data_IF_249302977102
#
_entry.id   IF_249302977102
#
_cell.length_a   1.000
_cell.length_b   1.000
_cell.length_c   1.000
_cell.angle_alpha   90.00
_cell.angle_beta   90.00
_cell.angle_gamma   90.00
#
_symmetry.space_group_name_H-M   'P 1'
#
loop_
_entity.id
_entity.type
_entity.pdbx_description
1 polymer ?
#
# COMPACT_ATOMS: atom_id res chain seq x y z
N UNK A 1 13.05 -26.16 4.44
CA UNK A 1 11.64 -25.08 4.23
C UNK A 1 12.29 -24.17 4.62
N UNK A 2 11.77 -23.35 3.64
CA UNK A 2 12.02 -21.74 3.69
C UNK A 2 11.26 -20.86 3.97
N UNK A 3 9.74 -21.41 3.61
CA UNK A 3 8.86 -20.63 4.60
C UNK A 3 8.70 -21.68 6.28
N UNK A 4 8.13 -20.52 7.14
CA UNK A 4 7.59 -21.08 8.28
C UNK A 4 7.21 -19.67 8.58
N UNK A 5 5.45 -20.75 8.88
CA UNK A 5 3.83 -19.69 9.37
C UNK A 5 3.72 -19.91 10.87
N UNK A 6 3.61 -18.72 11.75
CA UNK A 6 3.45 -18.58 13.13
C UNK A 6 2.05 -17.90 13.33
N UNK A 7 0.96 -18.57 14.39
CA UNK A 7 -0.21 -17.98 15.34
C UNK A 7 0.18 -16.83 15.56
N UNK A 8 -0.18 -15.53 15.57
CA UNK A 8 0.21 -14.56 16.50
C UNK A 8 -0.74 -14.10 17.09
N UNK A 9 -1.12 -13.58 18.03
CA UNK A 9 -2.45 -12.97 18.99
C UNK A 9 -2.29 -11.34 18.23
N UNK A 10 -3.11 -10.69 17.15
CA UNK A 10 -3.29 -9.49 16.47
C UNK A 10 -3.14 -8.09 17.65
N UNK A 11 -3.76 -8.56 18.81
CA UNK A 11 -4.03 -7.40 19.77
C UNK A 11 -2.01 -7.10 20.11
N UNK A 12 -1.35 -7.82 20.93
CA UNK A 12 -0.11 -7.97 21.25
C UNK A 12 0.63 -8.32 20.52
N UNK A 13 0.75 -9.18 19.67
CA UNK A 13 2.23 -9.09 18.75
C UNK A 13 2.09 -10.85 19.67
N UNK A 14 1.51 -11.71 20.94
CA UNK A 14 2.04 -12.66 21.35
C UNK A 14 2.05 -14.28 20.71
N UNK A 15 3.28 -14.69 19.84
CA UNK A 15 3.69 -15.69 19.51
C UNK A 15 2.83 -16.93 19.85
N UNK A 16 2.43 -17.56 19.00
CA UNK A 16 1.55 -19.05 19.45
C UNK A 16 2.46 -19.95 18.47
N UNK A 17 1.59 -20.67 18.03
CA UNK A 17 1.85 -22.18 17.55
C UNK A 17 2.60 -22.06 16.43
N UNK A 18 3.70 -22.64 16.18
CA UNK A 18 3.91 -22.72 14.43
C UNK A 18 2.85 -23.58 13.40
N UNK A 19 2.96 -23.83 12.69
CA UNK A 19 2.25 -23.67 12.00
C UNK A 19 2.95 -24.54 10.33
N UNK A 20 2.12 -25.76 9.90
CA UNK A 20 2.41 -26.71 8.81
C UNK A 20 2.02 -26.55 7.78
N UNK A 21 2.90 -25.60 7.03
CA UNK A 21 2.17 -24.89 6.16
C UNK A 21 1.88 -25.95 4.85
N UNK A 22 1.28 -25.94 4.25
CA UNK A 22 1.08 -27.38 2.99
C UNK A 22 1.55 -26.50 1.67
N UNK A 23 1.44 -26.87 0.43
CA UNK A 23 2.29 -26.55 -0.43
C UNK A 23 1.35 -25.61 -1.20
N UNK A 24 -0.39 -25.24 -0.72
CA UNK A 24 -1.33 -24.41 -0.87
C UNK A 24 -1.28 -23.55 -0.30
N UNK A 25 -1.84 -22.14 -0.86
CA UNK A 25 -1.93 -20.82 -0.73
C UNK A 25 -0.94 -19.97 -1.19
N UNK A 26 -0.52 -18.78 -0.73
CA UNK A 26 0.02 -17.72 -1.28
C UNK A 26 -0.20 -16.20 -0.44
N UNK A 27 0.95 -15.51 -1.56
CA UNK A 27 0.52 -13.98 -0.81
C UNK A 27 0.47 -12.61 -1.91
N UNK A 28 0.28 -11.98 -1.87
CA UNK A 28 0.32 -10.60 -3.21
C UNK A 28 0.79 -9.41 -1.71
N UNK A 29 1.52 -9.05 -1.83
CA UNK A 29 1.62 -7.56 -1.43
C UNK A 29 1.57 -6.11 -2.32
N UNK A 30 0.57 -5.52 -2.49
CA UNK A 30 0.53 -4.30 -3.51
C UNK A 30 1.20 -2.96 -3.02
N UNK A 31 1.59 -2.41 -3.21
CA UNK A 31 2.54 -0.63 -3.21
C UNK A 31 0.97 -0.11 -2.35
N UNK A 32 1.23 0.53 -1.17
CA UNK A 32 0.36 1.59 -0.70
C UNK A 32 -1.33 0.93 -0.69
N UNK A 33 -1.16 -0.89 -0.78
CA UNK A 33 -2.29 -1.72 -0.70
C UNK A 33 -2.30 -2.31 0.44
N UNK A 34 -3.20 -2.97 0.94
CA UNK A 34 -3.42 -3.85 1.78
C UNK A 34 -2.53 -5.73 1.53
N UNK A 35 -1.96 -6.17 1.90
CA UNK A 35 -1.30 -7.18 1.50
C UNK A 35 -2.41 -8.39 1.64
N UNK A 36 -2.39 -9.33 0.87
CA UNK A 36 -3.65 -10.25 0.73
C UNK A 36 -2.60 -11.66 0.83
N UNK A 37 -2.92 -12.79 1.67
CA UNK A 37 -2.44 -13.81 1.70
C UNK A 37 -3.28 -15.27 2.40
N UNK A 38 -3.02 -16.68 2.03
CA UNK A 38 -3.51 -17.46 2.53
C UNK A 38 -2.48 -18.70 3.09
N UNK A 39 -3.48 -19.44 4.10
CA UNK A 39 -2.13 -20.38 4.40
C UNK A 39 -3.19 -21.72 4.63
N UNK A 40 -2.48 -22.87 4.04
CA UNK A 40 -3.28 -23.99 4.34
C UNK A 40 -2.46 -25.13 5.12
N UNK A 41 -3.29 -25.54 6.30
CA UNK A 41 -2.57 -26.44 7.08
C UNK A 41 -3.53 -27.59 7.11
N UNK A 42 -2.41 -28.50 8.04
CA UNK A 42 -3.96 -29.80 8.82
C UNK A 42 -4.63 -29.36 9.56
N UNK A 43 -5.88 -30.21 9.07
CA UNK A 43 -7.30 -29.77 10.43
C UNK A 43 -6.84 -30.78 11.89
N UNK A 44 -6.23 -31.27 11.70
CA UNK A 44 -5.78 -32.12 13.06
C UNK A 44 -4.65 -31.36 13.67
N UNK A 45 -4.12 -30.77 12.94
CA UNK A 45 -3.32 -29.27 13.94
C UNK A 45 -4.08 -28.56 14.22
N UNK A 46 -5.04 -27.37 14.07
CA UNK A 46 -5.90 -26.72 13.94
C UNK A 46 -6.91 -27.35 14.99
N UNK A 47 -7.06 -28.82 14.68
CA UNK A 47 -8.21 -29.06 16.24
C UNK A 47 -7.44 -29.62 17.54
N UNK A 48 -6.08 -29.08 17.49
CA UNK A 48 -5.37 -29.40 18.81
C UNK A 48 -5.24 -28.14 19.66
N UNK A 49 -5.53 -26.73 18.72
CA UNK A 49 -5.33 -25.79 19.31
C UNK A 49 -7.09 -25.39 20.00
N UNK A 50 -7.34 -24.56 20.83
CA UNK A 50 -7.30 -23.78 21.65
C UNK A 50 -8.56 -22.92 20.44
N UNK A 51 -10.16 -22.85 19.98
CA UNK A 51 -10.25 -22.24 18.77
C UNK A 51 -10.10 -20.72 18.71
N UNK A 52 -10.23 -19.86 20.12
CA UNK A 52 -9.32 -18.73 20.06
C UNK A 52 -8.34 -18.29 19.48
N UNK A 53 -6.94 -19.77 19.24
CA UNK A 53 -5.66 -19.34 18.61
C UNK A 53 -6.16 -19.54 16.48
N UNK A 54 -7.45 -19.69 16.13
CA UNK A 54 -7.70 -19.39 14.98
C UNK A 54 -9.13 -18.78 14.58
N UNK A 55 -9.63 -18.00 15.72
CA UNK A 55 -10.76 -17.01 15.77
C UNK A 55 -10.64 -15.63 14.78
N UNK A 56 -11.46 -15.55 13.64
CA UNK A 56 -10.84 -14.02 12.80
C UNK A 56 -10.78 -13.07 13.61
N UNK A 57 -10.09 -12.28 13.43
CA UNK A 57 -9.42 -10.73 13.96
C UNK A 57 -8.87 -10.76 15.32
N UNK A 58 -9.37 -11.46 15.75
CA UNK A 58 -8.42 -11.80 17.46
C UNK A 58 -7.01 -12.19 17.12
N UNK A 59 -6.71 -13.34 15.83
CA UNK A 59 -5.31 -13.80 15.23
C UNK A 59 -4.59 -13.26 14.29
N UNK A 60 -3.88 -13.26 14.17
CA UNK A 60 -3.08 -12.87 12.77
C UNK A 60 -2.17 -14.30 12.66
N UNK A 61 -1.61 -14.53 11.29
CA UNK A 61 -0.76 -15.20 10.87
C UNK A 61 0.27 -14.25 10.21
N UNK A 62 1.76 -14.57 10.95
CA UNK A 62 2.86 -14.24 10.25
C UNK A 62 3.57 -15.29 9.84
N UNK A 63 3.91 -15.54 8.19
CA UNK A 63 5.02 -16.08 7.99
C UNK A 63 6.32 -15.12 7.51
N UNK A 64 7.06 -16.15 7.46
CA UNK A 64 8.44 -15.45 7.84
C UNK A 64 9.30 -16.24 6.78
N UNK A 65 10.57 -16.06 5.88
CA UNK A 65 11.20 -16.08 5.39
C UNK A 65 11.95 -16.88 6.25
N UNK A 66 12.93 -17.90 6.18
CA UNK A 66 13.97 -18.19 7.05
C UNK A 66 15.27 -18.55 6.07
N UNK A 67 16.13 -17.51 6.84
CA UNK A 67 17.47 -16.89 6.12
C UNK A 67 18.21 -18.55 6.36
N UNK A 68 19.67 -18.34 5.29
CA UNK A 68 20.59 -19.38 5.65
C UNK A 68 21.06 -20.02 6.68
N UNK A 69 21.22 -18.36 7.59
CA UNK A 69 21.91 -18.41 9.16
C UNK A 69 20.71 -19.00 10.03
N UNK A 70 19.60 -19.75 9.67
CA UNK A 70 18.41 -20.07 10.19
C UNK A 70 17.46 -18.49 10.95
N UNK A 71 17.76 -17.62 10.73
CA UNK A 71 16.97 -16.18 11.32
C UNK A 71 15.41 -16.53 10.84
N UNK A 72 14.48 -15.57 11.42
CA UNK A 72 13.48 -15.52 10.70
C UNK A 72 13.34 -14.03 10.11
N UNK A 73 13.10 -13.72 8.76
CA UNK A 73 12.74 -12.53 8.52
C UNK A 73 10.91 -12.40 8.24
N UNK A 74 10.41 -11.71 9.10
CA UNK A 74 8.89 -11.56 9.17
C UNK A 74 8.20 -10.76 7.59
N UNK A 75 8.07 -11.85 6.55
CA UNK A 75 7.60 -11.56 5.14
C UNK A 75 6.05 -10.51 5.01
N UNK A 76 5.66 -11.53 5.62
CA UNK A 76 4.09 -10.81 5.41
C UNK A 76 3.43 -11.55 6.48
N UNK A 77 2.61 -10.38 7.39
CA UNK A 77 1.61 -10.81 8.70
C UNK A 77 -0.01 -10.19 8.87
N UNK A 78 -0.44 -10.53 9.45
CA UNK A 78 -1.88 -10.05 9.63
C UNK A 78 -2.78 -10.65 9.76
N UNK A 79 -4.46 -10.10 10.56
CA UNK A 79 -5.55 -11.24 11.03
C UNK A 79 -6.22 -11.78 10.10
N UNK A 80 -6.07 -13.08 10.23
CA UNK A 80 -7.24 -13.79 10.03
C UNK A 80 -8.61 -13.11 9.84
N UNK A 81 -9.42 -12.89 8.42
CA UNK A 81 -9.97 -12.19 7.97
C UNK A 81 -11.69 -12.77 7.95
N UNK A 82 -11.35 -14.22 7.91
CA UNK A 82 -12.98 -15.34 7.77
C UNK A 82 -12.24 -16.54 8.78
N UNK A 83 -13.28 -17.07 8.74
CA UNK A 83 -13.25 -18.73 9.55
C UNK A 83 -12.40 -19.13 7.62
N UNK A 84 -11.95 -20.89 7.95
CA UNK A 84 -11.33 -21.21 6.89
C UNK A 84 -12.38 -21.37 5.87
N UNK A 85 -11.79 -20.47 4.97
CA UNK A 85 -12.65 -20.51 3.24
C UNK A 85 -12.50 -21.68 2.56
N UNK A 86 -11.60 -22.83 3.03
CA UNK A 86 -11.08 -23.48 1.75
C UNK A 86 -10.46 -24.90 3.02
N UNK A 87 -11.89 -26.30 2.77
CA UNK A 87 -11.91 -27.28 3.47
C UNK A 87 -11.40 -28.12 2.72
N UNK A 88 -10.59 -29.25 3.02
CA UNK A 88 -10.68 -30.76 2.65
C UNK A 88 -10.93 -31.55 3.53
N UNK A 89 -11.05 -32.95 3.78
CA UNK A 89 -10.98 -33.62 5.00
C UNK A 89 -9.83 -33.71 5.58
N UNK A 90 -8.24 -33.08 4.99
CA UNK A 90 -7.23 -33.05 6.09
C UNK A 90 -6.88 -31.93 6.08
N UNK A 91 -6.94 -30.50 5.49
CA UNK A 91 -6.47 -29.48 5.16
C UNK A 91 -7.57 -28.27 5.70
N UNK A 92 -7.19 -27.14 6.01
CA UNK A 92 -7.90 -26.19 5.98
C UNK A 92 -7.11 -24.77 5.62
N UNK A 93 -7.53 -23.82 4.90
CA UNK A 93 -7.01 -22.24 4.38
C UNK A 93 -7.58 -21.45 5.23
N UNK A 94 -6.62 -20.53 5.95
CA UNK A 94 -6.73 -19.63 6.46
C UNK A 94 -6.88 -18.42 5.71
N UNK A 95 -7.63 -17.58 5.76
CA UNK A 95 -7.80 -16.31 4.68
C UNK A 95 -7.25 -15.10 5.71
N UNK A 96 -5.96 -14.72 5.20
CA UNK A 96 -5.46 -13.70 5.93
C UNK A 96 -5.34 -12.18 5.43
N UNK A 97 -5.42 -10.78 5.57
CA UNK A 97 -4.73 -9.67 5.05
C UNK A 97 -3.99 -8.95 6.07
N UNK A 98 -2.99 -8.12 5.94
CA UNK A 98 -1.90 -7.18 6.00
C UNK A 98 -2.75 -6.33 7.33
N UNK A 99 -2.64 -5.73 8.25
CA UNK A 99 -2.30 -5.40 9.46
C UNK A 99 -3.39 -4.09 9.11
N UNK A 100 -3.17 -3.77 7.88
CA UNK A 100 -4.25 -2.35 6.64
C UNK A 100 -5.84 -3.13 7.07
N UNK A 101 -5.53 -4.44 7.25
CA UNK A 101 -7.58 -4.74 7.03
C UNK A 101 -7.58 -4.56 8.74
N UNK A 102 -7.19 -4.69 9.59
CA UNK A 102 -7.81 -4.14 11.24
C UNK A 102 -7.71 -2.49 11.06
N UNK A 103 -7.18 -1.74 10.49
CA UNK A 103 -6.71 -0.31 10.45
C UNK A 103 -8.49 0.35 9.41
N UNK A 104 -8.38 -0.54 8.29
CA UNK A 104 -9.75 -0.42 7.35
C UNK A 104 -11.68 -0.26 8.24
N UNK A 105 -11.36 -1.29 9.45
CA UNK A 105 -12.62 -1.40 10.12
C UNK A 105 -12.36 -0.35 11.32
N UNK A 106 -11.61 0.65 11.35
CA UNK A 106 -11.12 1.78 12.39
C UNK A 106 -11.55 3.09 11.83
N UNK A 107 -12.98 4.01 12.16
CA UNK A 107 -12.82 5.10 12.28
C UNK A 107 -12.42 6.07 12.93
N UNK A 108 -11.71 7.10 12.04
CA UNK A 108 -11.35 8.31 12.84
C UNK A 108 -12.40 9.22 13.42
N UNK A 109 -12.60 9.40 14.77
CA UNK A 109 -13.73 10.62 15.40
C UNK A 109 -12.42 11.58 16.34
N UNK A 110 -12.61 12.54 16.56
CA UNK A 110 -12.64 13.65 17.43
C UNK A 110 -12.20 12.88 19.26
N UNK A 111 -13.44 12.41 19.34
CA UNK A 111 -13.94 11.68 20.39
C UNK A 111 -14.32 10.31 20.39
N UNK A 112 -13.85 9.15 21.34
CA UNK A 112 -14.22 8.45 21.26
C UNK A 112 -15.82 8.39 21.86
N UNK A 113 -16.92 7.06 21.18
CA UNK A 113 -18.38 7.17 21.32
C UNK A 113 -18.97 6.51 22.89
N UNK A 114 -18.10 5.59 23.42
CA UNK A 114 -18.31 4.62 24.24
C UNK A 114 -19.22 5.47 25.36
N UNK A 115 -20.21 5.83 25.74
CA UNK A 115 -21.38 6.11 26.54
C UNK A 115 -21.62 7.86 26.92
N UNK A 116 -21.18 8.14 24.98
CA UNK A 116 -22.14 9.43 25.11
C UNK A 116 -23.47 9.74 25.47
N UNK A 117 -23.79 10.62 26.39
CA UNK A 117 -25.07 11.05 26.06
C UNK A 117 -25.79 11.81 24.82
N UNK A 118 -26.83 11.99 24.35
CA UNK A 118 -27.04 12.21 22.92
C UNK A 118 -26.43 13.59 22.82
N UNK A 119 -26.11 14.71 23.67
CA UNK A 119 -25.58 16.14 23.44
C UNK A 119 -24.19 15.73 22.91
N UNK A 120 -23.22 14.30 23.52
CA UNK A 120 -21.87 14.27 23.33
C UNK A 120 -21.60 13.58 21.82
N UNK A 121 -22.53 12.86 21.36
CA UNK A 121 -22.73 12.59 20.29
C UNK A 121 -22.75 13.29 19.45
N UNK A 122 -24.07 14.48 19.38
CA UNK A 122 -23.96 15.50 18.82
C UNK A 122 -22.62 16.41 18.83
N UNK A 123 -22.61 16.68 19.47
CA UNK A 123 -20.30 17.26 20.08
C UNK A 123 -19.68 16.23 19.07
N UNK A 124 -19.87 15.28 19.11
CA UNK A 124 -18.41 14.40 18.28
C UNK A 124 -18.86 14.21 16.59
N UNK A 125 -19.87 14.70 16.70
CA UNK A 125 -20.40 15.24 14.81
C UNK A 125 -19.75 16.73 14.63
N UNK A 126 -19.81 17.40 15.54
CA UNK A 126 -19.73 19.13 15.34
C UNK A 126 -17.96 19.37 15.30
N UNK A 127 -17.58 18.21 16.15
CA UNK A 127 -15.69 18.25 15.83
C UNK A 127 -15.17 17.67 14.77
N UNK A 128 -13.72 18.70 14.78
CA UNK A 128 -13.00 17.41 13.71
C UNK A 128 -11.74 17.56 13.87
N UNK A 129 -11.21 17.12 13.76
CA UNK A 129 -9.50 15.99 14.37
C UNK A 129 -8.41 17.46 12.58
N UNK A 130 -7.90 17.92 13.10
CA UNK A 130 -7.27 19.11 12.18
C UNK A 130 -5.48 18.80 12.56
N UNK A 131 -4.86 18.50 11.77
CA UNK A 131 -3.50 18.24 11.62
C UNK A 131 -2.52 19.05 10.80
N UNK A 132 -2.17 20.35 11.23
CA UNK A 132 -1.63 21.07 10.65
C UNK A 132 -0.09 21.20 10.53
N UNK A 133 0.76 21.78 9.74
CA UNK A 133 2.68 22.40 10.02
C UNK A 133 2.99 20.45 9.75
N UNK A 134 2.82 19.84 9.47
CA UNK A 134 2.98 18.51 9.22
C UNK A 134 3.01 17.68 7.69
N UNK A 135 3.86 16.77 7.60
CA UNK A 135 4.09 16.04 6.05
C UNK A 135 3.16 15.47 6.17
N UNK A 136 2.55 14.78 4.95
CA UNK A 136 1.71 13.52 4.74
C UNK A 136 1.79 12.28 5.66
N UNK A 137 3.55 12.08 5.34
CA UNK A 137 3.55 10.92 6.09
C UNK A 137 3.57 11.00 8.08
N UNK A 138 3.92 12.36 8.25
CA UNK A 138 3.66 12.17 9.57
C UNK A 138 2.25 12.66 10.27
N UNK A 139 1.20 12.83 9.01
CA UNK A 139 -0.43 13.02 9.36
C UNK A 139 -0.88 11.77 9.51
N UNK A 140 -0.28 10.75 8.54
CA UNK A 140 -0.52 9.76 8.19
C UNK A 140 -0.61 8.69 9.45
N UNK A 141 0.91 9.45 10.33
CA UNK A 141 1.17 8.34 11.52
C UNK A 141 -0.01 9.17 12.75
N UNK A 142 -0.19 10.31 12.89
CA UNK A 142 -1.04 10.63 13.44
C UNK A 142 -2.45 9.42 13.14
N UNK A 143 -2.81 9.93 12.03
CA UNK A 143 -4.05 8.61 11.94
C UNK A 143 -4.31 7.77 12.30
N UNK A 144 -2.86 7.00 12.03
CA UNK A 144 -3.20 5.94 12.63
C UNK A 144 -2.88 5.37 14.41
N UNK A 145 -2.30 6.18 14.80
CA UNK A 145 -2.23 6.89 16.41
C UNK A 145 -3.42 6.91 16.87
N UNK A 146 -4.13 8.22 16.18
CA UNK A 146 -5.14 8.45 16.91
C UNK A 146 -6.54 6.83 16.29
N UNK A 147 -6.67 5.99 15.84
CA UNK A 147 -7.22 5.20 15.54
C UNK A 147 -7.07 3.63 16.33
N UNK A 148 -5.55 3.48 16.93
CA UNK A 148 -5.07 3.07 18.00
C UNK A 148 -5.50 3.42 19.49
N UNK A 149 -5.33 4.72 19.31
CA UNK A 149 -6.19 5.62 20.75
C UNK A 149 -7.22 4.82 21.31
N UNK A 150 -8.43 3.73 20.98
CA UNK A 150 -9.53 3.76 20.83
C UNK A 150 -9.84 1.80 21.54
N UNK A 151 -11.09 1.93 22.04
CA UNK A 151 -10.89 0.40 22.92
C UNK A 151 -10.50 -0.65 21.97
N UNK A 152 -10.26 -1.31 22.41
CA UNK A 152 -9.22 -2.66 21.96
C UNK A 152 -8.50 -2.28 20.15
N UNK A 153 -7.95 -1.19 20.78
CA UNK A 153 -7.24 -0.77 19.71
C UNK A 153 -5.76 -0.67 19.73
N UNK A 154 -5.05 -0.99 20.40
CA UNK A 154 -3.69 -1.50 21.34
C UNK A 154 -2.77 -2.32 20.19
N UNK A 155 -3.29 -2.06 18.67
CA UNK A 155 -2.29 -3.67 17.81
C UNK A 155 -1.19 -3.23 18.33
N UNK A 156 0.08 -3.92 18.14
CA UNK A 156 1.81 -3.93 18.46
C UNK A 156 2.31 -3.11 17.03
N UNK A 157 1.64 -1.73 16.63
CA UNK A 157 2.51 -0.77 15.53
C UNK A 157 3.51 0.05 16.17
N UNK A 158 4.66 0.28 15.82
CA UNK A 158 5.46 1.32 16.05
C UNK A 158 5.74 1.70 15.00
N UNK A 159 5.96 3.23 14.82
CA UNK A 159 6.31 4.02 13.81
C UNK A 159 7.97 4.47 13.84
N UNK A 160 8.27 3.71 12.54
CA UNK A 160 9.88 3.67 12.02
C UNK A 160 10.38 4.67 11.54
N UNK A 161 9.34 6.06 10.73
CA UNK A 161 9.55 7.18 9.44
C UNK A 161 9.90 8.27 10.67
N UNK A 162 10.54 9.06 10.46
CA UNK A 162 10.93 10.08 11.25
C UNK A 162 9.74 11.27 11.23
N UNK A 163 9.28 11.76 12.04
CA UNK A 163 8.39 13.15 11.78
C UNK A 163 8.29 14.41 11.62
N UNK A 164 8.00 15.18 10.69
CA UNK A 164 8.37 16.32 9.95
C UNK A 164 7.27 17.24 10.37
N UNK A 165 7.76 18.44 10.53
CA UNK A 165 6.64 19.56 10.95
C UNK A 165 7.63 20.77 10.60
N UNK A 166 6.56 21.70 10.38
CA UNK A 166 6.68 22.99 9.22
C UNK A 166 5.61 23.90 9.59
N UNK A 167 5.54 25.02 9.41
CA UNK A 167 4.35 25.97 8.98
C UNK A 167 4.32 25.98 7.51
N UNK A 168 4.70 25.94 6.51
CA UNK A 168 4.88 25.70 5.30
C UNK A 168 4.25 24.05 4.73
N UNK A 169 3.97 23.03 5.47
CA UNK A 169 3.81 22.10 5.31
C UNK A 169 2.10 21.59 5.36
N UNK A 170 2.10 20.47 5.38
CA UNK A 170 0.47 20.14 4.85
C UNK A 170 -0.40 20.02 6.21
N UNK A 171 -1.71 20.52 5.41
CA UNK A 171 -2.96 20.30 6.55
C UNK A 171 -3.89 19.36 5.85
N UNK A 172 -4.48 18.86 6.80
CA UNK A 172 -5.71 18.24 6.71
C UNK A 172 -6.69 18.02 8.01
N UNK A 173 -8.11 18.22 7.52
CA UNK A 173 -8.63 18.26 8.60
C UNK A 173 -9.77 16.95 8.03
N UNK A 174 -10.16 16.13 8.87
CA UNK A 174 -11.33 15.26 9.11
C UNK A 174 -12.37 15.39 10.04
N UNK A 175 -13.54 16.01 9.20
CA UNK A 175 -14.53 16.49 10.28
C UNK A 175 -15.68 15.05 10.84
N UNK A 176 -15.79 15.52 11.65
CA UNK A 176 -16.76 14.27 12.89
C UNK A 176 -17.97 13.95 11.83
N UNK A 177 -18.98 14.89 11.12
CA UNK A 177 -19.89 14.60 10.55
C UNK A 177 -19.73 13.48 9.33
N UNK A 178 -18.48 13.88 8.87
CA UNK A 178 -18.26 12.73 7.97
C UNK A 178 -17.54 11.26 8.09
N UNK A 179 -18.09 10.42 9.18
CA UNK A 179 -17.66 9.69 9.65
C UNK A 179 -17.81 8.28 8.40
N UNK A 180 -18.75 8.48 7.91
CA UNK A 180 -18.67 6.77 6.90
C UNK A 180 -17.54 7.19 5.90
N UNK A 181 -16.67 7.87 6.13
CA UNK A 181 -15.10 8.57 4.98
C UNK A 181 -13.86 8.45 5.78
N UNK A 182 -13.95 8.38 7.02
CA UNK A 182 -13.12 8.55 7.89
C UNK A 182 -12.41 7.47 8.32
N UNK A 183 -12.71 6.17 7.54
CA UNK A 183 -11.91 5.28 8.39
C UNK A 183 -10.38 4.97 8.01
N UNK A 184 -9.72 4.50 8.97
CA UNK A 184 -8.36 4.54 8.98
C UNK A 184 -7.53 4.27 7.72
N UNK A 185 -7.17 3.45 7.67
CA UNK A 185 -7.21 2.90 6.03
C UNK A 185 -7.62 4.00 4.73
N UNK A 186 -8.66 4.27 5.02
CA UNK A 186 -9.52 5.00 3.63
C UNK A 186 -8.42 6.34 3.81
N UNK A 187 -8.13 6.68 4.92
CA UNK A 187 -7.44 8.74 5.03
C UNK A 187 -6.06 8.17 4.58
N UNK A 188 -5.23 6.68 4.63
CA UNK A 188 -3.90 6.64 4.17
C UNK A 188 -4.28 6.11 2.70
N UNK A 189 -4.84 5.94 2.13
CA UNK A 189 -4.75 5.83 0.94
C UNK A 189 -5.15 7.04 -0.08
N UNK A 190 -6.04 7.45 0.71
CA UNK A 190 -5.70 9.12 -0.32
C UNK A 190 -4.79 10.05 0.61
N UNK A 191 -4.07 9.72 1.42
CA UNK A 191 -2.87 10.58 1.95
C UNK A 191 -1.74 10.31 0.76
N UNK A 192 -1.63 9.00 0.46
CA UNK A 192 -0.92 8.14 -0.81
C UNK A 192 -0.98 8.69 -1.90
N UNK A 193 -2.48 9.10 -2.30
CA UNK A 193 -2.79 8.95 -3.35
C UNK A 193 -3.13 10.67 -4.12
N UNK A 194 -2.33 11.05 -3.26
CA UNK A 194 -2.65 12.73 -3.93
C UNK A 194 -0.96 13.12 -4.63
N UNK A 195 -0.94 14.04 -5.11
CA UNK A 195 0.09 14.69 -6.29
C UNK A 195 1.57 14.42 -4.69
N UNK A 196 2.66 14.40 -5.03
CA UNK A 196 3.87 14.17 -3.85
C UNK A 196 3.50 13.20 -2.75
N UNK A 197 2.18 12.67 -2.84
CA UNK A 197 1.86 11.68 -1.75
C UNK A 197 2.77 10.40 -1.60
N UNK A 198 3.07 10.32 0.47
CA UNK A 198 4.28 9.62 0.09
C UNK A 198 3.82 8.15 0.09
N UNK A 199 4.54 7.22 0.35
CA UNK A 199 4.48 5.59 0.15
C UNK A 199 4.27 5.41 1.76
N UNK A 200 3.07 4.31 2.06
CA UNK A 200 3.13 4.17 3.48
C UNK A 200 3.46 2.57 3.46
N UNK A 201 3.69 1.62 4.76
CA UNK A 201 4.01 0.26 4.39
C UNK A 201 3.94 0.10 6.06
N UNK A 202 3.57 -1.18 5.94
CA UNK A 202 3.39 -1.89 7.46
C UNK A 202 4.10 -3.23 7.80
N UNK A 203 5.53 -2.91 7.56
CA UNK A 203 6.39 -4.06 8.07
C UNK A 203 6.33 -5.06 8.91
N UNK A 204 5.74 -6.23 8.68
CA UNK A 204 5.86 -7.26 10.24
C UNK A 204 7.30 -7.51 10.36
N UNK A 205 7.61 -7.11 11.78
CA UNK A 205 9.21 -7.99 12.46
C UNK A 205 9.08 -8.43 14.00
N UNK A 206 9.76 -9.59 14.13
CA UNK A 206 9.97 -10.31 15.07
C UNK A 206 10.69 -9.22 15.92
N UNK A 207 10.20 -9.24 17.06
CA UNK A 207 11.87 -8.38 18.45
C UNK A 207 11.91 -9.53 19.21
N UNK A 208 12.45 -8.88 19.90
CA UNK A 208 14.29 -9.95 20.30
C UNK A 208 13.38 -10.82 21.58
N UNK A 209 11.82 -10.65 22.08
CA UNK A 209 11.03 -11.41 22.91
C UNK A 209 10.25 -12.16 22.17
N UNK A 210 10.72 -12.29 20.98
CA UNK A 210 9.84 -13.40 20.36
C UNK A 210 8.02 -13.36 19.45
N UNK A 211 7.91 -11.80 19.96
CA UNK A 211 6.44 -11.33 19.61
C UNK A 211 6.64 -10.53 18.66
N UNK A 212 5.43 -10.53 17.74
CA UNK A 212 5.68 -9.38 16.63
C UNK A 212 5.12 -8.27 16.82
N UNK A 213 5.77 -7.41 15.88
CA UNK A 213 5.27 -6.16 16.21
C UNK A 213 4.97 -5.59 14.28
N UNK A 214 4.17 -4.61 14.06
CA UNK A 214 4.10 -4.03 12.40
C UNK A 214 4.91 -2.82 13.06
N UNK A 215 6.24 -2.32 12.26
CA UNK A 215 6.27 -1.10 11.77
C UNK A 215 5.62 -0.68 10.71
N UNK A 216 5.40 0.79 10.64
CA UNK A 216 4.46 1.42 9.95
C UNK A 216 5.99 2.55 9.69
N UNK A 217 6.28 2.30 8.22
CA UNK A 217 7.29 3.42 7.57
C UNK A 217 6.40 4.21 6.83
N UNK A 218 6.94 5.19 6.59
CA UNK A 218 6.75 6.38 5.39
C UNK A 218 7.78 6.79 4.32
N UNK A 219 7.41 7.18 3.67
CA UNK A 219 7.97 7.85 2.84
C UNK A 219 8.52 9.49 3.46
N UNK A 220 8.99 10.64 2.78
CA UNK A 220 9.18 11.78 3.85
C UNK A 220 8.67 12.94 2.84
N UNK A 221 8.83 14.27 3.15
CA UNK A 221 8.05 15.44 2.38
C UNK A 221 9.26 15.74 0.91
N UNK A 222 10.28 15.46 1.27
CA UNK A 222 11.07 15.76 0.17
C UNK A 222 11.41 14.86 -0.83
N UNK A 223 11.65 13.49 -0.12
CA UNK A 223 11.60 12.13 -0.88
C UNK A 223 10.42 10.98 -0.20
N UNK A 224 9.13 11.06 -1.34
CA UNK A 224 7.88 10.84 -0.85
C UNK A 224 8.16 8.67 -1.12
N UNK A 225 8.85 8.59 -1.26
CA UNK A 225 9.49 7.18 -1.09
C UNK A 225 10.41 6.69 -0.03
N UNK A 226 9.20 5.37 0.03
CA UNK A 226 10.81 4.99 1.64
C UNK A 226 12.01 4.81 1.52
N UNK A 227 12.62 5.05 2.25
CA UNK A 227 14.20 5.15 2.11
C UNK A 227 14.40 3.78 2.43
N UNK A 228 15.16 3.53 1.09
CA UNK A 228 16.17 1.80 1.19
C UNK A 228 17.26 2.02 1.56
N UNK A 229 18.08 0.81 2.17
CA UNK A 229 19.59 0.47 2.05
C UNK A 229 20.40 0.18 1.47
N UNK A 230 18.95 -0.60 0.36
CA UNK A 230 19.87 -1.85 -0.84
C UNK A 230 19.05 -1.53 -1.79
N UNK A 231 19.29 -2.06 -2.84
CA UNK A 231 18.68 -1.85 -4.39
C UNK A 231 18.72 -3.56 -5.07
N UNK A 232 17.78 -3.57 -5.92
CA UNK A 232 17.86 -5.45 -6.04
C UNK A 232 18.51 -4.56 -7.98
N UNK A 233 19.03 -5.09 -8.01
CA UNK A 233 19.57 -5.16 -9.59
C UNK A 233 19.08 -6.75 -10.82
N UNK A 234 18.24 -6.77 -11.75
CA UNK A 234 17.95 -7.78 -12.17
C UNK A 234 18.28 -7.13 -13.81
N UNK A 235 19.08 -8.42 -14.31
CA UNK A 235 19.67 -8.18 -15.74
C UNK A 235 18.70 -8.94 -16.94
N UNK A 236 17.73 -8.82 -17.63
CA UNK A 236 17.51 -9.52 -18.19
C UNK A 236 18.29 -10.13 -19.50
N UNK A 237 19.38 -9.47 -20.02
CA UNK A 237 20.25 -9.93 -21.17
C UNK A 237 21.35 -11.15 -20.26
N UNK A 238 21.25 -11.26 -19.40
CA UNK A 238 22.57 -12.11 -18.19
C UNK A 238 21.99 -13.33 -18.44
N UNK A 239 22.54 -14.39 -19.13
CA UNK A 239 22.44 -15.79 -19.00
C UNK A 239 22.71 -16.50 -17.29
N UNK A 240 22.94 -15.64 -16.34
CA UNK A 240 23.62 -16.23 -14.55
C UNK A 240 22.30 -14.88 -14.08
N UNK A 241 21.17 -14.77 -14.44
CA UNK A 241 20.55 -13.84 -14.07
C UNK A 241 19.74 -14.57 -12.86
N UNK A 242 18.84 -13.76 -11.81
CA UNK A 242 18.34 -14.55 -11.13
C UNK A 242 16.69 -14.89 -11.68
N UNK A 243 16.29 -14.32 -12.70
CA UNK A 243 15.30 -13.79 -13.54
C UNK A 243 14.62 -15.37 -14.85
N UNK A 244 13.53 -15.90 -14.56
CA UNK A 244 13.31 -17.07 -14.89
C UNK A 244 12.45 -17.06 -16.35
N UNK A 245 11.88 -15.56 -15.97
CA UNK A 245 10.83 -15.13 -17.34
C UNK A 245 10.32 -13.43 -17.11
N UNK A 246 10.27 -12.83 -18.15
CA UNK A 246 10.02 -11.06 -18.16
C UNK A 246 8.61 -11.25 -19.08
N UNK A 247 7.50 -10.18 -18.53
CA UNK A 247 6.65 -10.34 -19.24
C UNK A 247 6.05 -8.45 -19.80
N UNK A 248 5.82 -8.29 -20.80
CA UNK A 248 6.17 -6.80 -20.69
C UNK A 248 4.52 -6.25 -21.38
N UNK A 249 3.72 -5.88 -20.56
CA UNK A 249 2.27 -5.35 -21.04
C UNK A 249 2.40 -3.61 -20.75
N UNK A 250 1.97 -2.68 -21.70
CA UNK A 250 1.79 -2.41 -21.94
C UNK A 250 0.04 -1.37 -22.56
N UNK A 251 -0.34 -0.79 -21.34
CA UNK A 251 -1.70 -0.27 -21.17
C UNK A 251 -2.11 1.28 -21.80
N UNK A 252 -2.72 1.53 -22.57
CA UNK A 252 -2.90 2.70 -23.19
C UNK A 252 -4.63 3.20 -23.18
N UNK A 253 -5.02 2.19 -22.11
CA UNK A 253 -6.58 2.70 -21.87
C UNK A 253 -7.03 3.50 -21.68
N UNK A 254 -6.14 4.31 -20.61
CA UNK A 254 -5.99 5.74 -19.48
C UNK A 254 -5.33 7.10 -20.61
N UNK A 255 -5.11 6.64 -21.93
CA UNK A 255 -4.84 7.83 -22.87
C UNK A 255 -6.10 9.01 -22.44
N UNK A 256 -5.45 10.28 -22.27
CA UNK A 256 -6.62 11.18 -22.39
C UNK A 256 -5.73 12.76 -22.44
N UNK A 257 -6.40 13.22 -23.51
CA UNK A 257 -5.76 14.74 -24.41
C UNK A 257 -6.61 15.88 -23.52
N UNK A 258 -7.72 15.35 -22.47
CA UNK A 258 -8.27 15.99 -21.96
C UNK A 258 -9.16 15.25 -20.66
N UNK A 259 -9.02 15.88 -19.69
CA UNK A 259 -9.96 15.36 -18.21
C UNK A 259 -10.88 16.25 -17.73
N UNK A 260 -12.03 15.97 -17.33
CA UNK A 260 -13.26 16.83 -16.56
C UNK A 260 -13.18 16.11 -15.36
N UNK A 261 -13.11 17.08 -14.18
CA UNK A 261 -12.98 16.96 -13.01
C UNK A 261 -13.85 17.62 -12.06
N UNK A 262 -15.52 16.53 -11.10
CA UNK A 262 -16.34 17.26 -10.74
C UNK A 262 -16.09 16.96 -9.19
N UNK A 263 -16.93 18.03 -8.62
CA UNK A 263 -16.41 18.84 -7.06
C UNK A 263 -17.70 18.28 -6.38
N UNK A 264 -18.39 18.77 -5.34
CA UNK A 264 -19.42 19.11 -4.89
C UNK A 264 -20.13 19.85 -5.68
N UNK A 265 -21.37 19.11 -5.12
CA UNK A 265 -22.94 19.83 -5.53
C UNK A 265 -23.63 19.02 -5.98
N UNK A 266 -24.66 19.22 -6.83
CA UNK A 266 -25.94 18.36 -6.98
C UNK A 266 -26.73 19.33 -8.49
N UNK A 267 -26.90 18.52 -9.48
CA UNK A 267 -27.60 18.83 -10.59
C UNK A 267 -26.52 19.55 -11.01
N UNK A 268 -27.28 20.84 -11.88
CA UNK A 268 -26.86 21.72 -12.42
C UNK A 268 -25.82 22.72 -11.52
N UNK A 269 -25.24 22.55 -10.10
CA UNK A 269 -24.51 22.98 -9.41
C UNK A 269 -23.28 22.32 -9.21
N UNK A 270 -22.82 21.55 -9.95
CA UNK A 270 -22.16 20.56 -10.00
C UNK A 270 -20.29 20.90 -10.50
N UNK A 271 -20.31 21.54 -9.51
CA UNK A 271 -18.63 21.84 -9.71
C UNK A 271 -17.83 21.26 -11.21
N UNK A 272 -17.39 22.07 -11.62
CA UNK A 272 -16.70 21.10 -12.68
C UNK A 272 -15.11 21.93 -13.31
N UNK A 273 -14.18 21.30 -13.28
CA UNK A 273 -12.71 21.44 -13.97
C UNK A 273 -12.37 20.79 -14.97
N UNK A 274 -11.53 21.64 -16.16
CA UNK A 274 -11.03 21.19 -16.92
C UNK A 274 -9.52 21.25 -17.47
N UNK A 275 -8.93 20.53 -17.73
CA UNK A 275 -7.20 19.95 -17.77
C UNK A 275 -6.92 19.51 -19.55
N UNK A 276 -6.38 20.44 -20.07
CA UNK A 276 -6.51 19.91 -21.63
C UNK A 276 -4.98 19.78 -22.41
N UNK A 277 -4.28 18.93 -23.10
CA UNK A 277 -3.12 18.86 -23.44
C UNK A 277 -3.49 18.24 -24.85
N UNK A 278 -3.11 19.44 -26.12
CA UNK A 278 -4.07 19.38 -26.83
C UNK A 278 -2.33 19.35 -28.10
N UNK A 279 -1.18 19.03 -27.33
CA UNK A 279 -0.01 18.65 -28.30
C UNK A 279 0.35 17.95 -29.24
N UNK A 280 -0.42 16.93 -28.82
CA UNK A 280 -0.55 15.40 -29.52
C UNK A 280 -2.03 15.38 -30.67
N UNK A 281 -2.73 16.54 -31.08
CA UNK A 281 -3.47 16.60 -31.81
C UNK A 281 -2.85 16.87 -33.63
N UNK A 282 -1.66 17.73 -33.35
CA UNK A 282 -1.11 17.78 -34.57
C UNK A 282 -0.56 16.64 -35.01
N UNK A 283 0.00 15.50 -34.60
CA UNK A 283 0.02 14.49 -34.74
C UNK A 283 -0.91 13.54 -35.12
N UNK A 284 -1.85 13.86 -34.99
CA UNK A 284 -3.32 12.51 -35.54
C UNK A 284 -3.75 12.34 -34.92
N UNK A 285 -3.52 12.50 -33.58
CA UNK A 285 -3.88 11.39 -32.51
C UNK A 285 -5.31 11.87 -32.73
N UNK A 286 -6.65 11.66 -32.60
CA UNK A 286 -8.02 11.59 -31.95
C UNK A 286 -7.68 12.17 -30.62
N UNK A 287 -8.64 13.51 -30.52
CA UNK A 287 -9.16 13.76 -28.69
C UNK A 287 -9.45 12.28 -28.23
N UNK A 288 -8.69 12.73 -26.92
CA UNK A 288 -9.03 11.46 -25.86
C UNK A 288 -9.91 12.11 -24.73
N UNK A 289 -10.86 11.48 -24.02
CA UNK A 289 -11.92 12.42 -22.89
C UNK A 289 -11.67 11.56 -21.97
N UNK A 290 -11.42 12.01 -20.44
CA UNK A 290 -11.86 10.71 -19.50
C UNK A 290 -12.52 12.15 -18.14
N UNK A 291 -13.26 11.45 -17.54
CA UNK A 291 -14.28 12.30 -16.50
C UNK A 291 -14.03 11.62 -14.76
N UNK A 292 -13.27 12.17 -13.97
CA UNK A 292 -13.13 11.84 -12.69
C UNK A 292 -13.98 12.33 -11.55
N UNK A 293 -13.82 12.30 -10.71
CA UNK A 293 -14.88 13.30 -9.51
C UNK A 293 -14.04 13.29 -8.10
N UNK A 294 -14.27 14.38 -7.21
CA UNK A 294 -14.14 14.29 -5.81
C UNK A 294 -15.76 14.92 -5.30
N UNK A 295 -16.38 14.27 -5.18
CA UNK A 295 -17.97 14.52 -4.76
C UNK A 295 -17.87 14.76 -3.62
N UNK A 296 -17.14 15.03 -2.40
CA UNK A 296 -16.81 16.05 -1.11
C UNK A 296 -16.20 17.23 -1.08
N UNK A 297 -15.60 17.19 -2.07
CA UNK A 297 -14.84 18.41 -1.93
C UNK A 297 -15.50 20.01 -2.93
N UNK A 298 -15.55 20.72 -2.37
CA UNK A 298 -16.47 22.30 -2.73
C UNK A 298 -14.77 23.24 -3.05
N UNK A 299 -13.51 22.67 -2.74
CA UNK A 299 -12.37 23.24 -2.98
C UNK A 299 -11.99 23.25 -4.58
N UNK A 300 -12.24 24.39 -4.87
CA UNK A 300 -11.75 25.09 -6.83
C UNK A 300 -10.39 24.28 -6.99
N UNK A 301 -9.41 24.77 -6.28
CA UNK A 301 -8.65 24.14 -6.19
C UNK A 301 -7.59 22.98 -6.60
N UNK A 302 -8.19 22.34 -5.31
CA UNK A 302 -8.38 21.11 -5.43
C UNK A 302 -9.00 20.23 -6.30
N UNK A 303 -9.75 20.59 -6.47
CA UNK A 303 -10.84 19.63 -8.08
C UNK A 303 -9.36 20.07 -9.24
N UNK A 304 -9.05 21.43 -9.46
CA UNK A 304 -8.06 21.28 -10.64
C UNK A 304 -7.17 20.64 -10.61
N UNK A 305 -6.45 20.40 -9.37
CA UNK A 305 -5.13 19.94 -9.11
C UNK A 305 -5.42 18.74 -9.53
N UNK A 306 -6.47 17.99 -9.00
CA UNK A 306 -6.28 16.59 -9.55
C UNK A 306 -6.95 16.28 -10.93
N UNK A 307 -7.76 17.56 -11.69
CA UNK A 307 -7.71 17.23 -13.27
C UNK A 307 -6.45 17.58 -13.86
N UNK A 308 -6.00 18.22 -13.26
CA UNK A 308 -4.22 18.61 -13.82
C UNK A 308 -3.18 16.77 -13.58
N UNK A 309 -3.19 16.46 -12.26
CA UNK A 309 -2.49 15.18 -12.12
C UNK A 309 -3.13 14.01 -12.99
N UNK A 310 -4.31 14.01 -13.40
CA UNK A 310 -4.92 12.66 -14.06
C UNK A 310 -4.73 13.14 -15.22
N UNK A 311 -4.60 14.61 -15.99
CA UNK A 311 -4.17 14.65 -17.13
C UNK A 311 -2.82 13.68 -17.68
N UNK A 312 -1.50 14.91 -16.70
CA UNK A 312 -0.15 14.19 -16.27
C UNK A 312 -0.32 12.54 -16.30
N UNK A 313 -0.98 11.98 -16.04
CA UNK A 313 -0.82 10.38 -15.45
C UNK A 313 -1.32 9.69 -17.06
N UNK A 314 -1.97 10.71 -17.85
CA UNK A 314 -2.89 10.24 -18.60
C UNK A 314 -2.26 10.50 -20.15
N UNK A 315 -0.98 11.35 -20.12
CA UNK A 315 -0.16 11.19 -20.85
C UNK A 315 0.60 10.32 -22.19
N UNK A 316 0.76 9.18 -21.26
CA UNK A 316 1.60 7.91 -22.18
C UNK A 316 0.67 6.69 -21.48
N UNK A 317 1.01 5.83 -22.41
CA UNK A 317 0.98 4.32 -22.15
C UNK A 317 1.37 3.81 -20.82
N UNK A 318 0.58 3.74 -20.08
CA UNK A 318 1.62 2.49 -18.69
C UNK A 318 1.88 1.28 -18.89
N UNK A 319 3.65 1.24 -18.98
CA UNK A 319 3.81 0.41 -19.34
C UNK A 319 4.55 -0.72 -17.93
N UNK A 320 4.38 -1.90 -17.77
CA UNK A 320 4.09 -2.75 -16.22
C UNK A 320 5.33 -3.84 -16.88
N UNK A 321 6.15 -4.51 -16.35
CA UNK A 321 6.84 -5.00 -16.54
C UNK A 321 7.35 -5.95 -15.11
N UNK A 322 6.66 -7.01 -15.58
CA UNK A 322 6.60 -8.57 -15.14
C UNK A 322 7.63 -9.17 -15.07
N UNK A 323 8.37 -9.60 -13.87
CA UNK A 323 9.41 -10.77 -13.75
C UNK A 323 9.13 -12.13 -13.04
N UNK A 324 9.16 -13.10 -13.07
CA UNK A 324 9.37 -13.97 -12.11
C UNK A 324 11.13 -14.14 -11.69
N UNK A 325 11.40 -14.00 -10.31
CA UNK A 325 12.62 -14.24 -10.00
C UNK A 325 12.44 -15.49 -9.02
N UNK A 326 13.88 -15.71 -9.00
CA UNK A 326 14.60 -16.36 -7.71
C UNK A 326 14.70 -16.09 -6.68
N UNK A 327 13.52 -15.40 -5.43
CA UNK A 327 13.90 -15.08 -3.80
C UNK A 327 14.94 -15.52 -3.27
N UNK A 328 15.57 -17.35 -3.65
CA UNK A 328 16.72 -17.44 -2.90
C UNK A 328 18.10 -16.97 -3.44
N UNK A 329 18.07 -16.53 -4.53
CA UNK A 329 19.41 -15.72 -4.53
C UNK A 329 19.90 -14.84 -4.59
N UNK A 330 20.98 -14.45 -4.10
CA UNK A 330 21.53 -13.41 -3.15
C UNK A 330 21.50 -12.06 -3.74
N UNK A 331 21.00 -12.05 -5.16
CA UNK A 331 20.78 -10.60 -5.82
C UNK A 331 18.90 -10.53 -5.64
N UNK A 332 18.46 -11.25 -5.28
CA UNK A 332 17.09 -10.98 -5.49
C UNK A 332 16.39 -11.43 -4.04
N UNK A 333 16.92 -12.10 -3.04
CA UNK A 333 17.05 -12.70 -1.71
C UNK A 333 15.96 -11.88 -1.34
N UNK A 334 14.71 -12.58 -0.38
CA UNK A 334 13.46 -12.40 -0.12
C UNK A 334 14.31 -11.60 1.57
N UNK A 335 13.20 -10.47 1.65
CA UNK A 335 13.67 -9.79 2.91
C UNK A 335 14.47 -8.63 2.84
N UNK A 336 15.86 -8.48 1.70
CA UNK A 336 16.61 -7.73 1.51
C UNK A 336 15.86 -6.79 0.91
N UNK A 337 14.48 -6.78 0.04
CA UNK A 337 14.12 -5.69 -0.64
C UNK A 337 12.21 -6.22 -0.15
N UNK A 338 11.73 -4.29 -0.68
CA UNK A 338 10.35 -4.86 -0.08
C UNK A 338 9.84 -4.14 -1.05
N UNK A 339 8.25 -4.10 -1.59
CA UNK A 339 7.32 -3.28 -2.46
C UNK A 339 7.53 -1.93 -1.90
N UNK A 340 7.83 -0.99 -2.88
CA UNK A 340 8.13 0.14 -3.15
C UNK A 340 9.56 0.49 -3.39
N UNK A 341 10.46 -0.31 -3.36
CA UNK A 341 11.78 -0.33 -3.32
C UNK A 341 11.96 -0.04 -4.45
N UNK A 342 13.09 0.77 -5.09
CA UNK A 342 13.46 1.14 -6.27
C UNK A 342 14.86 0.06 -6.57
N UNK A 343 14.35 -1.05 -8.13
CA UNK A 343 15.68 -1.99 -8.46
C UNK A 343 16.25 -1.05 -9.74
N UNK A 344 17.29 -1.63 -10.22
CA UNK A 344 17.97 -1.41 -11.52
C UNK A 344 17.24 -2.23 -12.11
N UNK A 345 16.76 -2.36 -13.47
CA UNK A 345 16.85 -3.02 -14.22
C UNK A 345 17.08 -2.87 -15.72
N UNK A 346 17.80 -4.01 -16.28
CA UNK A 346 18.37 -3.82 -17.36
C UNK A 346 17.91 -4.88 -18.55
N UNK A 347 17.49 -4.16 -19.70
CA UNK A 347 16.57 -4.68 -20.81
C UNK A 347 17.38 -5.01 -22.06
N UNK A 348 16.99 -5.89 -22.36
CA UNK A 348 17.76 -5.95 -23.68
C UNK A 348 17.10 -5.03 -25.30
N UNK A 349 17.42 -5.17 -26.29
CA UNK A 349 16.61 -4.53 -27.43
C UNK A 349 15.53 -5.27 -28.31
N UNK A 350 15.54 -6.40 -27.98
CA UNK A 350 14.57 -7.27 -28.35
C UNK A 350 12.32 -7.09 -28.01
N UNK A 351 12.71 -5.53 -27.58
CA UNK A 351 11.21 -4.91 -26.55
C UNK A 351 10.94 -3.86 -27.51
N UNK A 352 9.79 -4.05 -28.19
CA UNK A 352 9.66 -2.77 -28.72
C UNK A 352 8.55 -2.02 -27.90
N UNK A 353 8.28 -1.79 -26.77
CA UNK A 353 7.48 -1.09 -26.02
C UNK A 353 8.62 -0.58 -24.85
N UNK A 354 9.76 -0.91 -24.44
CA UNK A 354 10.53 -0.74 -23.53
C UNK A 354 12.23 -0.53 -24.01
N UNK A 355 12.92 0.67 -23.94
CA UNK A 355 13.98 0.87 -24.58
C UNK A 355 15.27 0.08 -23.86
N UNK A 356 15.95 -0.39 -24.97
CA UNK A 356 17.46 -0.91 -24.39
C UNK A 356 18.01 0.05 -23.22
N UNK A 357 18.52 -1.29 -22.28
CA UNK A 357 19.45 -0.22 -21.14
C UNK A 357 19.24 -0.33 -20.00
N UNK A 358 19.66 0.30 -18.89
CA UNK A 358 19.62 -0.13 -17.07
C UNK A 358 18.78 1.15 -17.24
N UNK A 359 17.67 1.27 -16.27
CA UNK A 359 16.69 2.19 -15.95
C UNK A 359 16.11 2.17 -14.22
N UNK A 360 16.60 2.37 -14.00
CA UNK A 360 15.29 2.94 -12.16
C UNK A 360 13.62 2.21 -12.40
N UNK A 361 13.57 1.24 -11.94
CA UNK A 361 12.31 0.71 -11.92
C UNK A 361 11.59 0.71 -10.23
N UNK A 362 10.82 0.84 -10.12
CA UNK A 362 9.66 0.69 -8.83
C UNK A 362 8.76 -0.75 -8.74
N UNK A 363 9.16 -1.46 -7.64
CA UNK A 363 8.21 -2.62 -7.72
C UNK A 363 7.22 -1.90 -7.03
N UNK A 364 5.84 -1.78 -7.76
CA UNK A 364 4.85 -1.93 -7.31
C UNK A 364 4.07 -3.00 -6.62
N UNK A 365 4.27 -4.15 -7.07
CA UNK A 365 3.49 -5.30 -7.07
C UNK A 365 4.69 -6.36 -6.25
N UNK A 366 4.36 -7.70 -5.19
CA UNK A 366 5.21 -8.82 -5.49
C UNK A 366 4.16 -9.99 -5.17
N UNK A 367 4.03 -11.22 -5.81
CA UNK A 367 3.56 -11.85 -5.26
C UNK A 367 4.28 -13.62 -5.18
N UNK A 368 3.71 -14.39 -4.41
CA UNK A 368 4.51 -15.49 -4.31
C UNK A 368 3.27 -16.95 -3.90
N UNK A 369 4.21 -18.21 -3.96
CA UNK A 369 3.70 -19.24 -3.21
C UNK A 369 4.45 -19.82 -2.11
N UNK A 370 4.18 -20.76 -1.17
CA UNK A 370 4.48 -21.22 -0.08
C UNK A 370 5.32 -22.51 -0.16
N UNK A 371 5.08 -22.79 -1.61
CA UNK A 371 5.79 -24.07 -2.08
C UNK A 371 7.26 -24.03 -2.32
N UNK A 372 7.87 -22.91 -2.87
CA UNK A 372 8.89 -22.53 -3.52
C UNK A 372 9.62 -21.30 -3.45
N UNK A 373 10.82 -20.54 -3.69
CA UNK A 373 11.16 -19.46 -3.73
C UNK A 373 11.10 -18.61 -5.03
N UNK A 374 10.34 -18.65 -5.68
CA UNK A 374 9.46 -17.97 -6.62
C UNK A 374 8.86 -17.35 -6.31
N UNK A 375 9.33 -15.93 -6.86
CA UNK A 375 8.43 -14.72 -6.80
C UNK A 375 7.83 -13.85 -7.79
N UNK A 376 6.86 -13.50 -8.45
CA UNK A 376 6.52 -12.72 -9.20
C UNK A 376 6.64 -11.25 -8.49
N UNK A 377 6.98 -10.69 -9.43
CA UNK A 377 7.47 -9.04 -9.28
C UNK A 377 6.94 -8.13 -10.10
N UNK A 378 6.14 -6.98 -10.62
CA UNK A 378 5.58 -6.29 -10.85
C UNK A 378 6.41 -4.61 -10.62
N UNK A 379 6.83 -3.92 -11.84
CA UNK A 379 7.60 -3.10 -11.95
C UNK A 379 7.01 -1.77 -12.81
N UNK A 380 7.53 -0.39 -12.53
CA UNK A 380 6.51 0.24 -13.24
C UNK A 380 7.83 1.47 -13.11
N UNK A 381 7.77 2.33 -14.14
CA UNK A 381 8.41 3.72 -13.71
C UNK A 381 8.51 4.48 -12.54
N UNK A 382 9.68 5.00 -11.82
CA UNK A 382 9.34 5.81 -10.69
C UNK A 382 9.11 6.48 -11.61
N UNK A 383 8.15 7.56 -10.58
CA UNK A 383 7.24 8.38 -11.64
C UNK A 383 8.13 9.79 -10.53
N UNK A 384 9.25 10.31 -11.20
CA UNK A 384 10.34 11.07 -10.97
C UNK A 384 9.41 12.53 -11.54
N UNK A 385 8.63 13.02 -10.76
CA UNK A 385 8.06 14.14 -11.12
C UNK A 385 8.89 15.28 -11.27
N UNK A 386 9.08 15.49 -12.52
CA UNK A 386 10.20 16.64 -13.46
C UNK A 386 10.14 18.17 -12.62
N UNK A 387 11.20 18.75 -12.94
CA UNK A 387 11.24 20.16 -12.36
C UNK A 387 9.98 20.92 -12.64
N UNK A 388 9.28 20.86 -13.90
CA UNK A 388 8.40 21.35 -14.22
C UNK A 388 6.92 21.29 -13.29
N UNK A 389 6.92 20.09 -12.57
CA UNK A 389 5.58 19.79 -11.67
C UNK A 389 5.92 20.26 -10.28
N UNK A 390 7.26 21.01 -10.23
CA UNK A 390 7.38 22.14 -9.37
C UNK A 390 7.05 23.43 -9.25
N UNK A 391 6.43 23.98 -9.84
CA UNK A 391 6.11 25.53 -10.04
C UNK A 391 4.78 25.92 -8.81
N UNK A 392 5.94 25.98 -8.00
CA UNK A 392 4.60 27.20 -6.92
C UNK A 392 3.75 27.63 -7.70
N UNK A 393 2.32 27.65 -6.98
CA UNK A 393 1.04 28.55 -7.49
C UNK A 393 1.88 29.84 -7.99
N UNK A 394 2.74 30.66 -7.47
CA UNK A 394 2.76 32.36 -7.44
C UNK A 394 3.65 32.85 -8.65
N UNK A 395 4.08 32.06 -9.64
CA UNK A 395 4.10 32.63 -11.14
C UNK A 395 3.13 32.40 -12.33
N UNK A 396 1.77 32.48 -11.97
CA UNK A 396 0.62 32.60 -12.91
C UNK A 396 0.05 34.33 -12.52
N UNK A 397 0.64 35.45 -12.81
CA UNK A 397 0.05 36.42 -12.68
C UNK A 397 0.50 36.97 -14.16
#
# INVERSE_FOLDING_TARGET
>A
MTWVAHLVRTMDGARGAQLTLSNEGGWEIPLNGIEEFSVTVGKRQLLRLDPLWWKPWRVSVAVSWVREDGSLDAWVAGPLVNLPSGESRTTATLPCRGIGAALAERVLTAQEPINLSTAAQVEMMTKNLRYAGMSYGTIAQEVVKRGLAKVGGSYPIVFGSPREQGSTLRTRTYDGYNLANNQVWKRLAELSGVRNGPDIAFRPRWRDDGNLEWVMVHGTHAQPQIAQTWAMDLDTTSHRSPIASVNVTTDASRLASRVYWTGAGEGSTTMVRVAEDRSRLADQMPLLETVGSTSDSDNRNLIRDHALGELAASKTPVTQIDMRVNGADPRAEIGRWRVGDAARVTMGDEWLTVPAGTTSKRIIAASGSWKNSMVDLSFQDDAVHGPDDYLDEEEIE
#
